data_IF_457075331859
#
_entry.id   IF_457075331859
#
_cell.length_a   1.000
_cell.length_b   1.000
_cell.length_c   1.000
_cell.angle_alpha   90.00
_cell.angle_beta   90.00
_cell.angle_gamma   90.00
#
_symmetry.space_group_name_H-M   'P 1'
#
loop_
_entity.id
_entity.type
_entity.pdbx_description
1 polymer ?
#
# COMPACT_ATOMS: atom_id res chain seq x y z
N UNK A 1 24.56 -44.54 -5.62
CA UNK A 1 23.60 -45.41 -5.47
C UNK A 1 22.81 -45.45 -4.18
N UNK A 2 21.29 -45.34 -4.15
CA UNK A 2 20.98 -45.04 -3.11
C UNK A 2 20.53 -46.99 -2.67
N UNK A 3 20.73 -47.51 -1.60
CA UNK A 3 19.25 -47.61 -1.15
C UNK A 3 18.63 -47.20 0.17
N UNK A 4 17.41 -46.65 0.05
CA UNK A 4 16.55 -47.02 1.71
C UNK A 4 16.02 -48.49 2.15
N UNK A 5 15.75 -48.87 2.98
CA UNK A 5 14.16 -49.20 3.17
C UNK A 5 14.01 -49.03 4.54
N UNK A 6 12.37 -48.94 4.35
CA UNK A 6 11.34 -48.65 5.40
C UNK A 6 11.66 -49.78 6.62
N UNK A 7 11.13 -49.29 8.26
CA UNK A 7 9.83 -50.23 8.92
C UNK A 7 9.00 -48.97 9.46
N UNK A 8 7.80 -50.21 8.95
CA UNK A 8 6.67 -49.22 9.96
C UNK A 8 6.70 -49.99 11.50
N UNK A 9 5.53 -49.35 12.44
CA UNK A 9 4.95 -49.75 12.97
C UNK A 9 4.17 -48.37 13.88
N UNK A 10 2.94 -48.83 13.89
CA UNK A 10 1.69 -48.45 14.36
C UNK A 10 1.44 -48.02 15.68
N UNK A 11 1.48 -47.21 16.39
CA UNK A 11 0.54 -47.07 17.94
C UNK A 11 -0.15 -45.98 18.11
N UNK A 12 -1.77 -46.56 18.00
CA UNK A 12 -2.51 -45.31 18.23
C UNK A 12 -2.45 -44.98 20.32
N UNK A 13 -2.49 -43.45 19.80
CA UNK A 13 -2.49 -42.57 21.17
C UNK A 13 -2.89 -41.44 21.54
N UNK A 14 -4.16 -41.15 22.16
CA UNK A 14 -4.66 -40.14 22.97
C UNK A 14 -3.90 -39.59 23.52
N UNK A 15 -4.11 -38.42 22.97
CA UNK A 15 -2.91 -37.19 23.86
C UNK A 15 -2.89 -35.44 23.80
N UNK A 16 -3.77 -35.00 23.86
CA UNK A 16 -3.37 -33.60 24.39
C UNK A 16 -2.66 -32.76 23.52
N UNK A 17 -2.72 -32.17 22.61
CA UNK A 17 -2.33 -30.70 22.04
C UNK A 17 -2.08 -29.56 23.42
N UNK A 18 -0.95 -29.63 23.90
CA UNK A 18 -0.74 -28.54 24.59
C UNK A 18 -0.05 -27.54 24.08
N UNK A 19 -0.81 -26.55 23.75
CA UNK A 19 -0.50 -24.95 22.84
C UNK A 19 0.71 -23.98 23.53
N UNK A 20 1.80 -23.81 23.17
CA UNK A 20 2.80 -23.24 23.84
C UNK A 20 2.32 -22.10 23.57
N UNK A 21 2.24 -21.26 24.86
CA UNK A 21 2.06 -19.72 24.55
C UNK A 21 3.47 -19.50 24.04
N UNK A 22 3.34 -19.07 22.85
CA UNK A 22 4.97 -17.94 22.82
C UNK A 22 4.67 -16.09 23.06
N UNK A 23 4.41 -15.78 24.28
CA UNK A 23 4.63 -14.27 24.21
C UNK A 23 6.01 -13.99 23.85
N UNK A 24 5.57 -13.22 22.39
CA UNK A 24 6.06 -12.42 21.67
C UNK A 24 5.82 -10.78 22.23
N UNK A 25 7.11 -10.01 23.08
CA UNK A 25 6.72 -8.58 22.59
C UNK A 25 5.79 -7.78 21.60
N UNK A 26 4.65 -7.65 21.57
CA UNK A 26 4.84 -6.40 20.47
C UNK A 26 5.48 -5.08 20.79
N UNK A 27 5.90 -4.91 19.34
CA UNK A 27 7.15 -3.93 19.30
C UNK A 27 6.24 -2.65 19.75
N UNK A 28 7.13 -1.79 20.86
CA UNK A 28 6.16 -0.71 20.75
C UNK A 28 6.13 0.11 19.47
N UNK A 29 4.77 0.99 19.38
CA UNK A 29 4.62 1.61 18.62
C UNK A 29 6.18 2.73 18.70
N UNK A 30 6.99 3.01 17.30
CA UNK A 30 7.49 3.73 17.21
C UNK A 30 7.30 5.54 16.90
N UNK A 31 7.36 5.79 17.75
CA UNK A 31 7.20 7.67 18.18
C UNK A 31 7.55 8.54 16.97
N UNK A 32 7.33 8.38 15.97
CA UNK A 32 7.46 9.50 14.89
C UNK A 32 6.34 10.32 14.92
N UNK A 33 6.54 11.11 16.21
CA UNK A 33 5.84 12.28 16.73
C UNK A 33 6.07 13.18 15.49
N UNK A 34 6.06 13.24 14.39
CA UNK A 34 5.65 14.58 13.19
C UNK A 34 3.94 14.50 13.75
N UNK A 35 3.69 15.47 14.30
CA UNK A 35 1.99 15.78 13.96
C UNK A 35 1.43 14.98 12.79
N UNK A 36 0.30 14.50 12.50
CA UNK A 36 -0.42 14.37 11.25
C UNK A 36 -0.44 15.66 10.41
N UNK A 37 -0.49 16.50 10.81
CA UNK A 37 -0.91 17.79 10.62
C UNK A 37 0.31 18.58 9.48
N UNK A 38 1.36 18.05 10.48
CA UNK A 38 3.04 18.53 9.49
C UNK A 38 3.25 17.96 8.43
N UNK A 39 2.59 16.21 8.51
CA UNK A 39 2.95 15.25 7.03
C UNK A 39 2.25 15.83 5.98
N UNK A 40 0.81 16.79 6.29
CA UNK A 40 -0.43 17.15 5.94
C UNK A 40 0.53 18.34 4.65
N UNK A 41 0.67 19.15 5.69
CA UNK A 41 1.54 20.35 5.20
C UNK A 41 2.36 19.90 4.10
N UNK A 42 3.23 19.46 4.38
CA UNK A 42 4.58 18.99 3.82
C UNK A 42 4.44 18.49 2.85
N UNK A 43 3.02 17.63 2.19
CA UNK A 43 2.36 16.87 0.93
C UNK A 43 1.86 18.10 0.43
N UNK A 44 1.42 19.03 0.95
CA UNK A 44 0.27 20.32 0.09
C UNK A 44 1.48 21.07 -0.46
N UNK A 45 2.76 21.38 0.09
CA UNK A 45 3.66 21.86 -0.39
C UNK A 45 4.25 21.33 -1.49
N UNK A 46 4.27 19.94 -1.49
CA UNK A 46 5.09 19.12 -2.91
C UNK A 46 4.56 19.41 -3.49
N UNK A 47 2.86 19.39 -3.21
CA UNK A 47 1.65 19.43 -4.71
C UNK A 47 1.80 20.60 -5.30
N UNK A 48 2.17 21.68 -4.60
CA UNK A 48 2.18 23.29 -4.81
C UNK A 48 3.34 23.68 -5.83
N UNK A 49 4.40 22.56 -5.10
CA UNK A 49 6.19 23.01 -6.29
C UNK A 49 5.71 21.90 -8.11
N UNK A 50 5.08 21.06 -7.61
CA UNK A 50 4.70 19.64 -8.60
C UNK A 50 3.61 20.62 -10.04
N UNK A 51 2.89 21.22 -9.04
CA UNK A 51 2.29 22.53 -10.07
C UNK A 51 2.76 23.42 -10.17
N UNK A 52 3.56 23.99 -10.06
CA UNK A 52 4.59 24.99 -10.66
C UNK A 52 5.56 24.84 -11.61
N UNK A 53 5.93 23.52 -11.15
CA UNK A 53 7.16 22.80 -11.85
C UNK A 53 6.35 22.82 -13.37
N UNK A 54 4.95 21.99 -13.39
CA UNK A 54 4.66 21.65 -14.71
C UNK A 54 3.80 23.43 -15.35
N UNK A 55 3.67 24.17 -14.86
CA UNK A 55 3.68 25.74 -15.13
C UNK A 55 5.38 25.85 -15.51
N UNK A 56 6.16 25.92 -15.34
CA UNK A 56 7.19 25.97 -15.90
C UNK A 56 7.44 25.77 -17.17
N UNK A 57 7.13 23.88 -17.47
CA UNK A 57 7.57 23.19 -18.27
C UNK A 57 6.90 23.60 -19.35
N UNK A 58 5.85 24.04 -19.36
CA UNK A 58 4.61 24.19 -20.16
C UNK A 58 4.79 26.12 -20.53
N UNK A 59 5.50 26.43 -19.93
CA UNK A 59 5.94 28.12 -20.25
C UNK A 59 7.13 28.40 -20.62
N UNK A 60 8.38 26.89 -20.71
CA UNK A 60 9.69 26.95 -20.81
C UNK A 60 9.14 25.97 -22.33
N UNK A 61 8.10 25.25 -22.72
CA UNK A 61 7.58 24.78 -24.43
C UNK A 61 6.77 26.00 -25.44
N UNK A 62 6.20 26.62 -24.35
CA UNK A 62 6.06 27.85 -25.08
C UNK A 62 7.23 29.01 -25.90
N UNK A 63 8.07 29.38 -24.85
CA UNK A 63 9.46 29.80 -25.22
C UNK A 63 10.16 29.41 -26.13
N UNK A 64 10.09 28.11 -26.20
CA UNK A 64 10.80 27.40 -27.69
C UNK A 64 10.46 26.96 -28.64
N UNK A 65 8.97 27.45 -28.66
CA UNK A 65 7.83 26.64 -29.74
C UNK A 65 7.75 28.47 -30.78
N UNK A 66 8.42 28.95 -29.99
CA UNK A 66 7.95 30.19 -30.59
C UNK A 66 9.26 31.54 -30.18
N UNK A 67 10.36 30.44 -30.12
CA UNK A 67 11.57 31.13 -29.87
C UNK A 67 12.05 32.69 -31.15
N UNK A 68 12.38 33.37 -30.24
CA UNK A 68 13.43 34.41 -30.70
C UNK A 68 14.47 35.12 -30.00
N UNK A 69 15.93 35.45 -30.73
CA UNK A 69 16.54 36.12 -30.22
C UNK A 69 16.17 37.22 -29.09
N UNK A 70 15.54 37.90 -28.95
CA UNK A 70 14.64 38.64 -27.19
C UNK A 70 14.60 37.63 -26.56
N UNK A 71 14.36 36.30 -26.77
CA UNK A 71 13.70 35.26 -25.71
C UNK A 71 15.14 34.23 -24.99
N UNK A 72 16.24 34.58 -25.28
CA UNK A 72 17.17 33.61 -25.55
C UNK A 72 17.83 34.01 -23.82
N UNK A 73 17.90 35.04 -23.15
CA UNK A 73 17.54 34.59 -21.76
C UNK A 73 16.54 34.48 -20.96
N UNK A 74 15.43 34.96 -21.27
CA UNK A 74 14.52 34.34 -20.27
C UNK A 74 14.28 32.73 -20.20
N UNK A 75 14.69 32.25 -21.50
CA UNK A 75 14.70 31.03 -21.70
C UNK A 75 15.74 30.11 -20.57
N UNK A 76 17.12 30.72 -20.86
CA UNK A 76 18.27 30.35 -19.96
C UNK A 76 17.64 29.99 -18.43
N UNK A 77 16.93 31.42 -18.33
CA UNK A 77 16.71 31.72 -16.92
C UNK A 77 15.63 31.04 -16.35
N UNK A 78 14.23 30.39 -17.23
CA UNK A 78 13.48 29.59 -16.90
C UNK A 78 14.22 27.87 -17.03
N UNK A 79 14.88 27.82 -17.41
CA UNK A 79 15.72 26.56 -17.53
C UNK A 79 16.41 26.50 -15.78
N UNK A 80 17.11 27.51 -15.61
CA UNK A 80 17.61 27.57 -14.42
C UNK A 80 16.45 26.97 -12.94
N UNK A 81 15.55 27.88 -13.28
CA UNK A 81 14.70 27.70 -12.10
C UNK A 81 13.25 26.46 -12.33
N UNK A 82 13.67 25.98 -13.79
CA UNK A 82 13.28 24.44 -13.35
C UNK A 82 13.98 23.80 -12.72
N UNK A 83 15.09 23.55 -13.22
CA UNK A 83 16.48 22.93 -12.40
C UNK A 83 16.20 22.64 -10.81
N UNK A 84 16.14 24.66 -10.04
CA UNK A 84 15.96 24.78 -9.01
C UNK A 84 14.86 24.05 -8.01
N UNK A 85 13.37 24.18 -8.93
CA UNK A 85 12.17 23.24 -8.26
C UNK A 85 12.21 21.73 -7.92
N UNK A 86 12.73 21.76 -9.45
CA UNK A 86 12.68 20.15 -9.27
C UNK A 86 13.93 19.60 -7.82
N UNK A 87 15.00 20.27 -7.95
CA UNK A 87 15.90 20.43 -6.68
C UNK A 87 14.90 20.02 -5.38
N UNK A 88 14.04 21.64 -5.27
CA UNK A 88 13.53 21.72 -4.31
C UNK A 88 12.62 20.47 -3.84
N UNK A 89 11.38 19.97 -5.04
CA UNK A 89 10.93 18.80 -4.89
C UNK A 89 11.49 17.49 -4.59
N UNK A 90 12.91 17.25 -4.69
CA UNK A 90 13.67 16.33 -4.55
C UNK A 90 14.18 16.10 -2.44
N UNK A 91 14.24 17.75 -2.03
CA UNK A 91 14.33 17.99 -0.60
C UNK A 91 13.08 18.01 -0.19
N UNK A 92 11.62 17.95 -0.30
CA UNK A 92 11.11 18.52 0.45
C UNK A 92 10.26 16.72 0.04
N UNK A 93 10.74 15.88 -0.74
CA UNK A 93 9.94 14.85 -0.33
C UNK A 93 10.84 14.08 0.18
N UNK A 94 11.59 14.07 1.05
CA UNK A 94 12.51 13.04 2.15
C UNK A 94 11.74 13.78 3.10
N UNK A 95 10.82 14.50 3.16
CA UNK A 95 9.87 14.84 4.36
C UNK A 95 8.50 13.82 4.34
N UNK A 96 8.24 13.44 3.14
CA UNK A 96 6.75 12.84 3.04
C UNK A 96 7.30 11.46 2.87
N UNK A 97 6.93 10.63 4.25
CA UNK A 97 6.94 9.24 5.13
C UNK A 97 6.09 8.55 4.66
N UNK A 98 5.57 8.57 3.20
CA UNK A 98 4.36 7.59 2.92
C UNK A 98 4.85 5.93 2.35
N UNK A 99 4.11 5.03 2.50
CA UNK A 99 4.02 3.94 2.27
C UNK A 99 3.34 3.95 1.17
N UNK A 100 3.63 3.82 -0.46
CA UNK A 100 2.71 3.47 -1.82
C UNK A 100 3.21 1.83 -1.84
N UNK A 101 2.07 0.89 -1.96
CA UNK A 101 1.59 -0.39 -2.30
C UNK A 101 2.32 -0.19 -4.39
N UNK A 102 3.09 -1.48 -4.19
CA UNK A 102 3.78 -1.67 -5.67
C UNK A 102 2.29 -1.42 -6.45
N UNK A 103 1.49 -2.22 -6.51
CA UNK A 103 0.05 -2.20 -7.36
C UNK A 103 -0.19 -0.80 -7.47
N UNK A 104 -0.11 0.47 -6.87
CA UNK A 104 -0.49 1.54 -7.14
C UNK A 104 0.24 2.47 -7.86
N UNK A 105 1.81 2.24 -8.14
CA UNK A 105 2.39 2.44 -8.93
C UNK A 105 2.28 1.99 -10.60
N UNK A 106 2.06 0.26 -10.39
CA UNK A 106 2.01 -0.05 -12.05
C UNK A 106 0.31 0.79 -12.69
N UNK A 107 -0.34 0.73 -11.74
CA UNK A 107 -1.73 1.48 -11.99
C UNK A 107 -0.99 2.78 -12.96
N UNK A 108 -0.48 3.85 -12.27
CA UNK A 108 -0.27 5.01 -13.02
C UNK A 108 0.49 4.81 -14.09
N UNK A 109 2.04 3.74 -14.15
CA UNK A 109 2.65 3.61 -15.44
C UNK A 109 1.56 3.34 -16.69
N UNK A 110 0.23 2.25 -15.98
CA UNK A 110 -0.42 2.04 -17.13
C UNK A 110 -1.26 3.02 -17.57
N UNK A 111 -1.27 4.02 -16.91
CA UNK A 111 -2.08 5.58 -17.01
C UNK A 111 -3.90 5.10 -16.35
N UNK A 112 -4.11 4.36 -15.38
CA UNK A 112 -5.13 3.68 -15.01
C UNK A 112 -5.59 4.57 -13.59
N UNK A 113 -6.74 4.82 -13.03
CA UNK A 113 -7.01 5.19 -11.69
C UNK A 113 -6.55 4.82 -10.47
N UNK A 114 -5.59 4.85 -10.28
CA UNK A 114 -4.99 4.56 -8.47
C UNK A 114 -6.07 4.17 -7.62
N UNK A 115 -7.05 5.32 -7.78
CA UNK A 115 -8.44 4.86 -6.55
C UNK A 115 -9.08 2.81 -6.93
N UNK A 116 -8.80 2.81 -8.47
CA UNK A 116 -9.50 1.17 -8.43
C UNK A 116 -8.83 0.18 -7.41
N UNK A 117 -7.08 0.68 -6.97
CA UNK A 117 -6.70 -0.09 -6.02
C UNK A 117 -7.31 0.00 -4.61
N UNK A 118 -7.53 0.91 -4.44
CA UNK A 118 -8.27 1.17 -3.40
C UNK A 118 -9.47 0.66 -3.23
N UNK A 119 -10.73 0.40 -4.12
CA UNK A 119 -12.06 0.05 -4.02
C UNK A 119 -11.73 -1.81 -4.43
N UNK A 120 -10.57 -2.21 -5.07
CA UNK A 120 -9.95 -3.54 -4.84
C UNK A 120 -9.93 -4.52 -3.51
N UNK A 121 -9.08 -3.52 -3.02
CA UNK A 121 -9.02 -3.87 -1.36
C UNK A 121 -10.40 -4.00 -0.72
N UNK A 122 -10.98 -2.98 -0.41
CA UNK A 122 -12.07 -2.31 0.12
C UNK A 122 -13.19 -4.13 -0.36
N UNK A 123 -13.41 -4.18 -1.81
CA UNK A 123 -14.23 -5.10 -1.98
C UNK A 123 -13.95 -6.52 -2.17
N UNK A 124 -12.44 -6.95 -1.63
CA UNK A 124 -11.93 -7.96 -1.30
C UNK A 124 -12.15 -8.08 0.24
N UNK A 125 -11.88 -7.59 1.44
CA UNK A 125 -12.68 -6.74 2.47
C UNK A 125 -14.02 -7.31 2.72
N UNK A 126 -14.41 -6.93 1.89
CA UNK A 126 -16.08 -6.98 1.90
C UNK A 126 -16.24 -8.55 1.61
N UNK A 127 -16.01 -9.25 0.98
CA UNK A 127 -16.39 -10.63 0.19
C UNK A 127 -15.34 -11.39 1.65
N UNK A 128 -14.13 -11.14 2.18
CA UNK A 128 -13.14 -11.83 2.66
C UNK A 128 -14.24 -12.18 4.27
N UNK A 129 -14.27 -10.81 4.51
CA UNK A 129 -15.35 -10.74 5.73
C UNK A 129 -16.45 -11.19 6.13
N UNK A 130 -17.73 -11.42 4.98
CA UNK A 130 -18.62 -12.37 4.89
C UNK A 130 -18.57 -13.68 5.03
N UNK A 131 -17.89 -13.96 3.89
CA UNK A 131 -16.97 -15.64 4.10
C UNK A 131 -16.72 -16.15 5.36
N UNK A 132 -15.69 -15.17 6.55
CA UNK A 132 -15.60 -15.48 7.38
C UNK A 132 -16.69 -15.63 8.47
N UNK A 133 -17.36 -14.72 8.79
CA UNK A 133 -18.85 -14.79 9.02
C UNK A 133 -19.59 -15.58 9.14
N UNK A 134 -19.61 -16.10 7.45
CA UNK A 134 -20.62 -17.51 7.41
C UNK A 134 -19.88 -18.57 7.89
N UNK A 135 -18.72 -19.06 7.31
CA UNK A 135 -17.58 -19.79 8.32
C UNK A 135 -18.23 -20.04 9.76
N UNK A 136 -17.74 -18.48 10.58
CA UNK A 136 -18.69 -18.55 12.10
C UNK A 136 -19.59 -19.50 11.90
N UNK A 137 -20.35 -18.59 11.71
CA UNK A 137 -21.92 -18.76 11.83
C UNK A 137 -22.20 -20.25 11.40
N UNK A 138 -21.83 -21.13 10.67
CA UNK A 138 -21.57 -22.38 10.81
C UNK A 138 -20.74 -22.98 11.61
N UNK A 139 -19.93 -22.79 12.27
CA UNK A 139 -19.36 -23.53 13.59
C UNK A 139 -20.22 -23.45 14.64
N UNK A 140 -21.27 -22.25 14.87
CA UNK A 140 -22.16 -22.06 15.56
C UNK A 140 -23.27 -22.95 15.78
N UNK A 141 -23.42 -23.01 14.64
CA UNK A 141 -24.59 -23.85 14.51
C UNK A 141 -24.79 -25.45 14.72
N UNK A 142 -23.23 -26.18 14.82
CA UNK A 142 -23.78 -27.58 15.09
C UNK A 142 -24.18 -28.24 16.23
N UNK A 143 -25.25 -27.25 16.95
CA UNK A 143 -25.80 -28.64 18.02
C UNK A 143 -27.31 -27.43 18.29
N UNK A 144 -27.94 -27.15 17.30
CA UNK A 144 -29.36 -26.06 17.14
C UNK A 144 -30.13 -27.59 16.54
N UNK A 145 -29.61 -28.19 15.20
CA UNK A 145 -30.75 -28.64 14.62
C UNK A 145 -30.53 -30.12 14.61
N UNK A 146 -29.83 -31.06 15.50
CA UNK A 146 -30.13 -32.48 15.85
C UNK A 146 -31.26 -32.22 16.70
N UNK A 147 -32.81 -32.71 16.17
CA UNK A 147 -33.66 -32.38 16.25
C UNK A 147 -33.91 -34.12 17.04
N UNK A 148 -34.82 -34.74 17.67
CA UNK A 148 -35.11 -35.70 17.93
C UNK A 148 -35.20 -36.96 17.30
N UNK A 149 -34.16 -37.60 16.58
CA UNK A 149 -34.50 -39.28 15.49
C UNK A 149 -35.65 -39.61 15.85
N UNK A 150 -36.65 -39.53 14.85
CA UNK A 150 -37.87 -40.34 15.52
C UNK A 150 -37.03 -42.04 15.69
N UNK A 151 -37.38 -42.62 16.58
CA UNK A 151 -36.82 -44.11 16.82
C UNK A 151 -38.14 -44.32 17.53
N UNK A 152 -38.84 -45.40 16.88
CA UNK A 152 -39.56 -46.29 16.94
C UNK A 152 -41.28 -45.66 17.51
#
# INVERSE_FOLDING_TARGET
MDPSPHKSSTAAGDGVVSVPASTDPIPAPNSNSGTVDDQKESLSQIIDSVDRTLGLLHKLYLTVSSFSVASQLPLLQRLNTLVAELDGIQKLAENCNFQIPLEVVNLIDDGKNPDQFTRDVINSFISKNQITKGKTDALKEPEAGAGPKCYT
#
